data_IF_456590273106
#
_entry.id   IF_456590273106
#
_cell.length_a   1.000
_cell.length_b   1.000
_cell.length_c   1.000
_cell.angle_alpha   90.00
_cell.angle_beta   90.00
_cell.angle_gamma   90.00
#
_symmetry.space_group_name_H-M   'P 1'
#
loop_
_entity.id
_entity.type
_entity.pdbx_description
1 polymer ?
#
# COMPACT_ATOMS: atom_id res chain seq x y z
N UNK A 1 14.27 -26.97 27.92
CA UNK A 1 14.45 -26.56 26.44
C UNK A 1 15.69 -25.59 26.48
N UNK A 2 16.37 -25.60 25.04
CA UNK A 2 17.42 -25.06 24.66
C UNK A 2 17.32 -23.37 24.80
N UNK A 3 18.07 -22.75 24.69
CA UNK A 3 17.95 -21.47 24.98
C UNK A 3 17.62 -21.04 23.45
N UNK A 4 17.92 -21.28 22.10
CA UNK A 4 17.38 -21.39 20.86
C UNK A 4 15.38 -21.25 20.68
N UNK A 5 15.19 -22.43 21.26
CA UNK A 5 13.66 -22.57 21.52
C UNK A 5 13.03 -21.50 21.88
N UNK A 6 13.93 -21.15 23.47
CA UNK A 6 12.92 -20.13 24.02
C UNK A 6 13.03 -18.56 23.11
N UNK A 7 14.14 -18.08 22.33
CA UNK A 7 14.08 -17.28 21.84
C UNK A 7 13.61 -17.39 20.66
N UNK A 8 12.89 -18.47 19.33
CA UNK A 8 12.28 -18.48 18.98
C UNK A 8 10.44 -18.54 19.20
N UNK A 9 10.09 -19.17 20.16
CA UNK A 9 9.24 -18.43 21.31
C UNK A 9 8.64 -17.43 21.53
N UNK A 10 9.68 -16.68 21.97
CA UNK A 10 9.82 -15.24 22.16
C UNK A 10 9.61 -14.50 21.14
N UNK A 11 10.26 -14.76 19.59
CA UNK A 11 9.78 -13.98 19.12
C UNK A 11 8.76 -14.05 18.11
N UNK A 12 7.99 -15.49 18.41
CA UNK A 12 6.47 -16.08 17.59
C UNK A 12 5.50 -15.04 18.11
N UNK A 13 6.09 -14.96 19.53
CA UNK A 13 4.78 -14.99 20.33
C UNK A 13 4.60 -12.83 20.24
N UNK A 14 5.76 -12.63 20.46
CA UNK A 14 6.23 -11.51 19.88
C UNK A 14 5.21 -10.80 18.80
N UNK A 15 5.54 -11.18 18.07
CA UNK A 15 4.96 -10.92 16.21
C UNK A 15 3.34 -11.07 16.21
N UNK A 16 3.18 -12.50 17.01
CA UNK A 16 1.52 -12.66 17.02
C UNK A 16 1.07 -11.77 17.94
N UNK A 17 1.72 -11.55 18.64
CA UNK A 17 0.98 -10.58 19.82
C UNK A 17 0.85 -8.97 19.61
N UNK A 18 2.06 -9.02 18.82
CA UNK A 18 1.87 -7.50 17.83
C UNK A 18 0.55 -7.53 16.85
N UNK A 19 0.53 -8.42 15.66
CA UNK A 19 -0.48 -8.30 14.92
C UNK A 19 -1.97 -8.30 15.66
N UNK A 20 -1.95 -9.19 16.65
CA UNK A 20 -3.34 -9.12 17.77
C UNK A 20 -3.86 -7.47 18.26
N UNK A 21 -2.71 -7.01 19.02
CA UNK A 21 -2.80 -5.57 19.42
C UNK A 21 -2.79 -4.54 18.23
N UNK A 22 -2.49 -4.78 17.24
CA UNK A 22 -2.77 -4.22 15.65
C UNK A 22 -4.01 -3.94 15.50
N UNK A 23 -4.75 -5.47 15.16
CA UNK A 23 -6.31 -6.11 14.94
C UNK A 23 -7.58 -5.59 16.10
N UNK A 24 -6.88 -5.17 17.38
CA UNK A 24 -7.49 -4.69 18.26
C UNK A 24 -7.48 -3.38 18.53
N UNK A 25 -7.38 -2.51 17.55
CA UNK A 25 -6.85 -1.11 17.76
C UNK A 25 -7.19 -0.11 18.92
N UNK A 26 -6.49 -0.94 20.08
CA UNK A 26 -6.29 -0.44 21.15
C UNK A 26 -5.03 0.27 21.36
N UNK A 27 -4.20 0.09 20.72
CA UNK A 27 -2.87 1.22 20.63
C UNK A 27 -2.45 1.43 19.40
N UNK A 28 -1.99 2.47 19.23
CA UNK A 28 -1.46 3.03 17.34
C UNK A 28 -0.45 2.04 17.31
N UNK A 29 -0.52 1.77 16.03
CA UNK A 29 0.35 0.43 15.33
C UNK A 29 1.45 1.09 15.56
N UNK A 30 2.46 2.35 15.45
CA UNK A 30 3.37 2.55 15.45
C UNK A 30 4.38 2.06 17.44
N UNK A 31 3.53 2.65 18.29
CA UNK A 31 3.51 2.31 19.38
C UNK A 31 3.67 0.71 19.41
N UNK A 32 2.74 -0.30 19.01
CA UNK A 32 2.86 -1.61 19.26
C UNK A 32 3.96 -2.33 18.76
N UNK A 33 4.26 -1.86 17.34
CA UNK A 33 5.41 -2.52 16.36
C UNK A 33 6.87 -1.94 17.50
N UNK A 34 6.84 -0.60 17.77
CA UNK A 34 7.99 -0.08 18.79
C UNK A 34 8.30 -0.92 19.88
N UNK A 35 7.35 -1.43 20.70
CA UNK A 35 7.10 -2.62 22.18
C UNK A 35 7.23 -3.75 21.14
N UNK A 36 7.40 -4.25 20.34
CA UNK A 36 7.19 -5.61 19.78
C UNK A 36 9.33 -5.48 19.82
N UNK A 37 9.25 -4.42 18.85
CA UNK A 37 11.22 -4.63 18.46
C UNK A 37 11.93 -4.17 19.93
N UNK A 38 11.43 -3.81 20.77
CA UNK A 38 12.08 -3.57 22.04
C UNK A 38 11.83 -4.71 22.80
N UNK A 39 10.47 -5.47 22.44
CA UNK A 39 11.13 -6.56 23.71
C UNK A 39 12.44 -8.00 23.19
N UNK A 40 12.00 -7.92 21.52
CA UNK A 40 13.37 -9.00 21.14
C UNK A 40 14.66 -8.25 21.53
N UNK A 41 14.94 -7.06 21.73
CA UNK A 41 16.29 -6.43 22.01
C UNK A 41 16.77 -6.85 23.37
N UNK A 42 15.44 -6.26 24.71
CA UNK A 42 15.56 -6.56 26.17
C UNK A 42 15.55 -8.29 26.26
N UNK A 43 14.82 -8.87 25.53
CA UNK A 43 14.63 -10.26 25.78
C UNK A 43 15.86 -11.27 25.14
N UNK A 44 17.20 -10.42 24.75
CA UNK A 44 18.14 -10.77 23.89
C UNK A 44 17.97 -11.67 22.93
N UNK A 45 17.15 -11.56 21.95
CA UNK A 45 16.77 -12.72 20.86
C UNK A 45 17.50 -11.86 19.62
N UNK A 46 17.90 -10.51 19.91
CA UNK A 46 19.10 -9.66 19.06
C UNK A 46 19.54 -8.75 19.96
N UNK A 47 20.68 -8.31 19.48
CA UNK A 47 21.10 -6.72 19.95
C UNK A 47 21.06 -5.71 18.97
N UNK A 48 20.82 -4.50 19.52
CA UNK A 48 20.77 -3.68 18.82
C UNK A 48 21.55 -3.34 17.67
N UNK A 49 22.57 -3.93 17.13
CA UNK A 49 23.33 -3.86 15.93
C UNK A 49 22.19 -4.52 15.17
N UNK A 50 21.93 -5.73 15.47
CA UNK A 50 21.15 -6.72 14.93
C UNK A 50 19.68 -6.00 14.08
N UNK A 51 19.00 -5.28 15.21
CA UNK A 51 18.39 -4.41 14.62
C UNK A 51 18.05 -3.68 14.03
N UNK A 52 19.28 -2.47 14.23
CA UNK A 52 19.59 -1.57 13.11
C UNK A 52 20.27 -2.20 11.57
N UNK A 53 20.15 -3.19 11.70
CA UNK A 53 20.77 -4.29 10.32
C UNK A 53 19.78 -4.59 9.59
N UNK A 54 18.26 -5.10 10.54
CA UNK A 54 17.27 -5.62 9.63
C UNK A 54 17.21 -3.90 8.99
N UNK A 55 16.28 -2.86 9.80
CA UNK A 55 15.87 -1.54 9.52
C UNK A 55 16.84 -0.98 7.81
N UNK A 56 18.08 -1.48 7.84
CA UNK A 56 18.88 -1.12 6.81
C UNK A 56 18.54 -1.48 5.75
N UNK A 57 18.26 -3.05 6.05
CA UNK A 57 17.87 -3.98 4.71
C UNK A 57 16.57 -3.23 4.10
N UNK A 58 15.57 -2.46 4.59
CA UNK A 58 14.56 -1.86 4.38
C UNK A 58 14.83 -0.31 3.83
N UNK A 59 15.79 0.31 3.11
CA UNK A 59 16.37 1.47 2.89
C UNK A 59 15.57 1.81 1.50
N UNK A 60 15.62 0.74 0.51
CA UNK A 60 14.75 1.39 -0.09
C UNK A 60 13.24 1.77 -0.55
N UNK A 61 12.60 1.09 0.37
CA UNK A 61 11.24 0.93 1.03
C UNK A 61 11.39 2.42 2.00
N UNK A 62 11.99 2.67 2.81
CA UNK A 62 12.04 4.25 3.47
C UNK A 62 12.07 5.55 2.55
N UNK A 63 13.61 5.29 1.78
CA UNK A 63 13.53 6.25 0.86
C UNK A 63 12.77 6.55 0.00
N UNK A 64 11.82 5.41 -0.68
CA UNK A 64 11.07 6.09 -1.46
C UNK A 64 9.95 6.24 -1.00
N UNK A 65 9.16 5.53 0.18
CA UNK A 65 7.87 6.20 0.54
C UNK A 65 8.49 7.67 1.79
N UNK A 66 9.27 7.97 2.28
CA UNK A 66 9.81 9.47 2.41
C UNK A 66 9.56 10.34 1.35
N UNK A 67 10.63 10.08 0.24
CA UNK A 67 10.54 10.91 -0.34
C UNK A 67 9.26 11.08 -1.44
N UNK A 68 8.31 10.27 -1.54
CA UNK A 68 7.31 10.37 -1.91
C UNK A 68 6.18 11.44 -1.20
N UNK A 69 6.33 11.05 0.33
CA UNK A 69 5.72 11.94 1.13
C UNK A 69 5.94 12.87 0.86
N UNK A 70 7.15 14.10 0.89
CA UNK A 70 7.63 14.79 0.88
C UNK A 70 6.92 15.75 0.05
N UNK A 71 7.50 14.99 -1.53
CA UNK A 71 7.32 15.64 -2.92
C UNK A 71 5.80 15.76 -3.15
N UNK A 72 4.65 15.01 -2.47
CA UNK A 72 3.12 15.31 -2.16
C UNK A 72 2.87 16.83 -1.32
N UNK A 73 3.59 16.38 0.07
CA UNK A 73 3.02 17.49 0.87
C UNK A 73 3.79 18.70 0.44
N UNK A 74 4.38 19.13 0.09
CA UNK A 74 5.49 20.43 -0.62
C UNK A 74 4.37 21.24 -1.47
N UNK A 75 3.66 20.47 -2.07
CA UNK A 75 2.21 20.97 -3.44
C UNK A 75 0.64 20.83 -2.50
N UNK A 76 0.84 20.56 -1.51
CA UNK A 76 -0.39 20.67 -0.81
C UNK A 76 -1.00 21.98 -0.10
N UNK A 77 0.02 22.93 -0.44
CA UNK A 77 -0.55 24.64 0.11
C UNK A 77 -1.42 25.10 -1.76
N UNK A 78 -0.83 24.52 -2.82
CA UNK A 78 -1.42 25.01 -3.86
C UNK A 78 -2.88 24.39 -3.81
N UNK A 79 -3.64 23.60 -3.22
CA UNK A 79 -4.75 23.54 -3.09
C UNK A 79 -4.85 22.56 -4.14
N UNK A 80 -4.64 21.83 -5.01
CA UNK A 80 -4.57 20.92 -5.94
C UNK A 80 -5.45 19.69 -5.83
N UNK A 81 -5.17 19.30 -4.59
CA UNK A 81 -5.86 18.35 -4.07
C UNK A 81 -7.59 18.68 -3.61
N UNK A 82 -7.69 19.95 -3.14
CA UNK A 82 -8.97 20.37 -3.45
C UNK A 82 -9.76 20.88 -4.64
N UNK A 83 -9.20 21.51 -5.44
CA UNK A 83 -9.54 21.59 -6.95
C UNK A 83 -10.10 20.30 -7.15
N UNK A 84 -9.25 19.29 -7.20
CA UNK A 84 -9.12 17.57 -8.08
C UNK A 84 -10.71 17.13 -7.45
N UNK A 85 -10.79 17.56 -5.95
CA UNK A 85 -11.98 16.97 -5.50
C UNK A 85 -13.25 17.57 -6.01
N UNK A 86 -13.75 18.92 -6.20
CA UNK A 86 -14.18 19.86 -6.66
C UNK A 86 -14.45 19.17 -7.80
N UNK A 87 -13.80 19.07 -8.93
CA UNK A 87 -13.98 18.34 -10.22
C UNK A 87 -14.58 17.18 -9.91
N UNK A 88 -14.90 16.54 -9.10
CA UNK A 88 -15.89 15.29 -8.59
C UNK A 88 -17.21 15.24 -9.06
N UNK A 89 -17.64 16.25 -8.53
CA UNK A 89 -18.89 17.06 -8.30
C UNK A 89 -18.98 17.65 -9.60
N UNK A 90 -18.18 18.46 -9.79
CA UNK A 90 -18.62 19.23 -11.40
C UNK A 90 -18.50 18.11 -12.73
N UNK A 91 -17.90 17.03 -12.78
CA UNK A 91 -17.99 15.61 -13.02
C UNK A 91 -19.35 15.05 -13.25
N UNK A 92 -19.63 14.64 -11.68
CA UNK A 92 -20.99 14.27 -11.69
C UNK A 92 -22.58 14.67 -12.53
N UNK A 93 -22.68 16.24 -12.67
CA UNK A 93 -23.49 16.65 -13.64
C UNK A 93 -24.75 16.32 -12.91
N UNK A 94 -25.14 16.69 -11.39
CA UNK A 94 -26.59 16.21 -10.88
C UNK A 94 -27.06 14.63 -10.91
N UNK A 95 -25.74 13.80 -11.40
CA UNK A 95 -26.08 12.26 -11.43
C UNK A 95 -25.03 11.61 -10.43
N UNK A 96 -25.99 10.91 -9.63
CA UNK A 96 -24.73 9.89 -8.60
C UNK A 96 -24.10 9.17 -8.71
N UNK A 97 -24.56 7.94 -10.67
CA UNK A 97 -23.51 7.87 -11.12
C UNK A 97 -22.72 7.79 -11.48
N UNK A 98 -22.23 9.59 -12.00
CA UNK A 98 -20.88 9.89 -12.67
C UNK A 98 -19.81 10.59 -11.37
N UNK A 99 -20.97 10.64 -9.85
CA UNK A 99 -20.21 10.80 -9.22
C UNK A 99 -19.20 9.62 -8.55
N UNK A 100 -19.86 8.67 -8.21
CA UNK A 100 -18.82 7.51 -8.10
C UNK A 100 -18.09 7.00 -8.92
N UNK A 101 -18.15 6.94 -10.70
CA UNK A 101 -17.36 7.56 -11.35
C UNK A 101 -16.50 8.43 -11.38
N UNK A 102 -16.68 9.28 -11.17
CA UNK A 102 -15.75 10.91 -10.83
C UNK A 102 -14.66 10.49 -9.56
N UNK A 103 -14.89 9.61 -8.56
CA UNK A 103 -14.61 9.08 -7.82
C UNK A 103 -13.37 8.42 -7.80
N UNK A 104 -13.95 7.24 -8.93
CA UNK A 104 -12.96 6.22 -9.90
C UNK A 104 -11.83 6.28 -10.26
N UNK A 105 -12.58 7.89 -11.55
CA UNK A 105 -11.62 8.69 -12.18
C UNK A 105 -10.43 9.58 -11.64
N UNK A 106 -10.85 10.23 -10.33
CA UNK A 106 -9.43 10.80 -9.95
C UNK A 106 -9.03 10.40 -8.79
N UNK A 107 -9.61 9.43 -7.85
CA UNK A 107 -8.65 8.37 -7.31
C UNK A 107 -7.46 7.66 -7.64
N UNK A 108 -7.75 6.92 -8.61
CA UNK A 108 -7.25 6.01 -9.90
C UNK A 108 -5.73 6.41 -10.17
N UNK A 109 -5.61 7.84 -10.87
CA UNK A 109 -4.23 8.27 -11.26
C UNK A 109 -3.36 8.82 -10.14
N UNK A 110 -4.12 9.34 -9.30
CA UNK A 110 -3.55 9.62 -7.84
C UNK A 110 -2.64 8.44 -6.77
N UNK A 111 -3.27 7.35 -6.86
CA UNK A 111 -3.28 6.44 -5.84
C UNK A 111 -2.47 5.56 -7.20
N UNK A 112 -2.31 5.59 -8.40
CA UNK A 112 -0.89 4.50 -9.08
C UNK A 112 0.20 5.71 -8.89
N UNK A 113 0.61 6.93 -8.48
CA UNK A 113 1.65 7.34 -8.23
C UNK A 113 1.82 7.86 -6.63
N UNK A 114 0.58 7.72 -5.63
CA UNK A 114 0.97 8.02 -4.30
C UNK A 114 0.38 6.84 -3.39
N UNK A 115 1.13 6.43 -2.35
CA UNK A 115 0.47 5.47 -1.54
C UNK A 115 -0.67 5.89 -1.28
N UNK A 116 -1.89 4.12 -1.48
CA UNK A 116 -3.25 4.58 -0.32
C UNK A 116 -3.47 5.45 0.66
N UNK A 117 -2.61 4.96 1.58
CA UNK A 117 -2.97 5.54 3.05
C UNK A 117 -3.16 7.54 2.35
N UNK A 118 -1.73 7.85 1.99
CA UNK A 118 -1.40 9.44 1.66
C UNK A 118 -2.22 9.72 0.68
N UNK A 119 -2.77 9.08 -0.03
CA UNK A 119 -4.18 9.66 -1.19
C UNK A 119 -5.33 9.89 -0.33
N UNK A 120 -5.48 8.81 0.51
CA UNK A 120 -7.00 8.88 1.13
C UNK A 120 -6.86 10.09 2.16
N UNK A 121 -6.09 10.17 2.89
CA UNK A 121 -5.56 11.15 4.02
C UNK A 121 -5.73 12.60 3.08
N UNK A 122 -5.57 12.86 1.71
CA UNK A 122 -5.54 14.11 1.39
C UNK A 122 -7.06 14.22 0.32
N UNK A 123 -7.41 13.26 0.29
CA UNK A 123 -8.88 13.42 -0.65
C UNK A 123 -9.93 12.99 0.25
N UNK A 124 -10.00 12.46 1.29
CA UNK A 124 -11.11 11.91 1.86
C UNK A 124 -11.85 12.92 2.99
N UNK A 125 -10.86 14.13 3.51
CA UNK A 125 -11.44 15.14 3.90
C UNK A 125 -12.45 15.94 3.29
N UNK A 126 -12.15 15.91 1.72
CA UNK A 126 -13.17 16.67 1.13
C UNK A 126 -14.23 15.83 0.22
N UNK A 127 -14.59 14.55 0.94
CA UNK A 127 -15.78 14.51 0.47
C UNK A 127 -17.10 14.62 1.43
N UNK A 128 -17.07 14.14 3.06
CA UNK A 128 -18.09 14.95 3.70
C UNK A 128 -18.43 16.12 3.58
N UNK A 129 -17.91 16.83 3.45
CA UNK A 129 -18.71 18.32 2.90
C UNK A 129 -19.45 18.20 1.51
N UNK A 130 -18.84 17.98 0.38
CA UNK A 130 -18.93 17.60 -0.70
C UNK A 130 -20.61 16.60 -0.81
N UNK A 131 -20.73 15.81 0.06
CA UNK A 131 -21.60 14.89 -0.02
C UNK A 131 -22.80 15.31 1.03
N UNK A 132 -22.74 16.85 2.35
CA UNK A 132 -23.49 16.91 2.75
C UNK A 132 -23.95 17.65 2.13
N UNK A 133 -23.49 18.79 1.31
CA UNK A 133 -23.95 19.51 0.11
C UNK A 133 -24.91 19.31 -0.89
N UNK A 134 -24.98 18.03 -1.52
CA UNK A 134 -25.68 17.73 -2.70
C UNK A 134 -26.63 16.67 -1.82
N UNK A 135 -26.41 16.71 -0.37
CA UNK A 135 -28.14 15.70 0.61
C UNK A 135 -27.57 14.16 0.53
N UNK A 136 -26.09 13.36 -0.11
CA UNK A 136 -25.99 12.33 0.03
C UNK A 136 -25.06 11.78 1.01
N UNK A 137 -25.03 10.31 1.95
CA UNK A 137 -24.29 9.46 2.94
C UNK A 137 -22.81 9.66 2.44
N UNK A 138 -21.90 10.09 3.23
CA UNK A 138 -20.49 10.31 2.94
C UNK A 138 -20.03 8.81 3.09
N UNK A 139 -20.39 8.27 4.03
CA UNK A 139 -19.89 7.22 4.21
C UNK A 139 -19.73 6.23 3.15
N UNK A 140 -20.29 5.62 2.15
CA UNK A 140 -20.31 4.82 0.97
C UNK A 140 -19.23 5.78 0.17
N UNK A 141 -19.38 6.98 0.01
CA UNK A 141 -18.09 7.58 -1.14
C UNK A 141 -16.86 7.20 -0.51
N UNK A 142 -16.72 7.35 0.93
CA UNK A 142 -15.43 7.33 1.66
C UNK A 142 -15.23 5.76 1.43
N UNK A 143 -15.74 4.72 1.59
CA UNK A 143 -15.49 3.43 1.22
C UNK A 143 -15.22 3.00 -0.29
N UNK A 144 -16.11 3.54 -1.10
CA UNK A 144 -15.53 3.39 -2.37
C UNK A 144 -14.13 3.99 -2.58
N UNK A 145 -13.89 4.92 -1.98
CA UNK A 145 -12.68 5.89 -2.31
C UNK A 145 -11.34 4.85 -1.61
N UNK A 146 -11.44 4.66 -0.71
CA UNK A 146 -10.39 3.36 -0.03
C UNK A 146 -10.50 1.84 -1.21
N UNK A 147 -11.72 1.53 -1.42
CA UNK A 147 -11.39 0.39 -2.51
C UNK A 147 -10.92 0.45 -3.80
N UNK A 148 -11.00 2.10 -4.34
CA UNK A 148 -10.21 2.42 -5.40
C UNK A 148 -8.62 2.62 -5.27
N UNK A 149 -8.61 3.44 -4.11
CA UNK A 149 -7.23 3.58 -3.89
C UNK A 149 -6.34 2.10 -3.51
N UNK A 150 -6.70 1.20 -2.51
CA UNK A 150 -6.15 0.06 -2.32
C UNK A 150 -5.65 -0.74 -3.53
N UNK A 151 -6.88 -1.06 -4.66
CA UNK A 151 -6.85 -1.41 -6.15
C UNK A 151 -5.71 -0.80 -7.06
N UNK A 152 -5.88 0.64 -7.12
CA UNK A 152 -5.06 1.47 -7.99
C UNK A 152 -3.55 1.53 -7.63
N UNK A 153 -3.15 1.05 -6.13
CA UNK A 153 -1.79 0.60 -5.75
C UNK A 153 -1.28 0.17 -6.53
N UNK A 154 -1.90 -1.25 -7.15
CA UNK A 154 -1.19 -1.96 -8.03
C UNK A 154 -1.28 -1.91 -9.80
N UNK A 155 -0.95 -0.67 -10.33
CA UNK A 155 -1.51 0.07 -10.99
C UNK A 155 0.44 0.21 -11.05
N UNK A 156 1.25 0.51 -10.73
CA UNK A 156 2.56 0.70 -10.89
C UNK A 156 3.05 -0.06 -9.08
N UNK A 157 4.69 -0.51 -9.32
CA UNK A 157 5.44 -0.33 -8.39
C UNK A 157 5.40 0.36 -7.04
N UNK A 158 5.21 1.34 -7.12
CA UNK A 158 5.23 2.62 -5.85
C UNK A 158 4.16 2.76 -5.73
N UNK A 159 2.65 2.61 -6.00
CA UNK A 159 1.59 2.57 -5.60
C UNK A 159 1.11 2.24 -4.14
N UNK A 160 1.80 1.31 -3.67
CA UNK A 160 1.56 0.66 -2.49
C UNK A 160 3.06 0.06 -1.71
N UNK A 161 2.97 0.37 -1.03
CA UNK A 161 3.92 -0.16 -0.11
C UNK A 161 4.54 -1.70 0.01
N UNK A 162 3.16 -2.74 0.22
CA UNK A 162 3.64 -3.81 0.21
C UNK A 162 3.86 -4.14 -0.80
N UNK A 163 3.77 -3.81 -2.52
CA UNK A 163 3.62 -3.97 -4.12
C UNK A 163 5.34 -3.90 -4.03
N UNK A 164 5.79 -2.63 -3.41
CA UNK A 164 7.07 -2.37 -3.89
C UNK A 164 8.04 -3.69 -2.82
N UNK A 165 7.80 -3.62 -1.63
CA UNK A 165 8.45 -4.42 -0.82
C UNK A 165 8.55 -5.63 -1.86
N UNK A 166 8.08 -6.06 -2.06
CA UNK A 166 7.73 -7.46 -3.08
C UNK A 166 8.66 -7.41 -4.36
N UNK A 167 8.25 -5.95 -4.72
CA UNK A 167 9.16 -5.82 -6.09
C UNK A 167 10.46 -6.10 -5.85
N UNK A 168 11.40 -4.98 -4.85
CA UNK A 168 12.05 -4.38 -4.66
C UNK A 168 13.35 -6.38 -3.95
N UNK A 169 12.36 -7.06 -3.86
CA UNK A 169 12.80 -8.21 -2.47
C UNK A 169 13.05 -9.36 -3.65
N UNK A 170 12.48 -8.97 -5.33
CA UNK A 170 12.22 -10.14 -6.21
C UNK A 170 13.22 -9.44 -7.35
N UNK A 171 13.91 -8.28 -7.03
CA UNK A 171 14.43 -7.26 -7.81
C UNK A 171 14.28 -6.84 -9.32
N UNK A 172 12.25 -7.04 -9.63
CA UNK A 172 11.63 -6.28 -10.30
C UNK A 172 11.98 -4.72 -10.65
N UNK A 173 12.69 -4.50 -11.83
CA UNK A 173 11.89 -3.13 -12.54
C UNK A 173 11.06 -2.73 -12.84
N UNK A 174 10.82 -0.88 -12.85
CA UNK A 174 9.66 -0.25 -12.86
C UNK A 174 9.21 -0.80 -13.68
N UNK A 175 9.87 -0.59 -15.08
CA UNK A 175 9.08 -1.10 -16.42
C UNK A 175 8.73 -2.20 -16.82
N UNK A 176 9.04 -3.17 -15.69
CA UNK A 176 8.59 -5.16 -15.95
C UNK A 176 7.33 -4.69 -15.05
N UNK A 177 7.32 -4.60 -14.23
CA UNK A 177 5.83 -4.08 -13.25
C UNK A 177 5.33 -3.80 -14.17
N UNK A 178 5.33 -2.85 -14.56
CA UNK A 178 4.23 -2.30 -15.89
C UNK A 178 4.13 -3.12 -17.12
N UNK A 179 4.60 -3.76 -17.15
CA UNK A 179 4.42 -4.67 -18.46
C UNK A 179 3.96 -5.86 -17.87
N UNK A 180 4.10 -6.25 -16.96
CA UNK A 180 3.61 -7.36 -15.74
C UNK A 180 2.50 -7.63 -15.26
N UNK A 181 2.32 -6.82 -14.50
CA UNK A 181 1.57 -6.72 -13.12
C UNK A 181 0.31 -5.53 -13.13
N UNK A 182 0.57 -4.04 -14.11
CA UNK A 182 0.08 -3.20 -14.24
C UNK A 182 -1.33 -3.83 -14.42
N UNK A 183 -1.35 -4.48 -15.35
CA UNK A 183 -2.70 -4.62 -15.95
C UNK A 183 -4.25 -5.89 -15.18
N UNK A 184 -3.05 -6.16 -14.02
CA UNK A 184 -3.71 -6.87 -12.95
C UNK A 184 -4.52 -6.03 -12.43
N UNK A 185 -3.39 -4.84 -11.80
CA UNK A 185 -4.44 -3.62 -11.32
C UNK A 185 -5.14 -3.06 -11.83
N UNK A 186 -4.86 -2.54 -12.98
CA UNK A 186 -6.17 -2.20 -13.74
C UNK A 186 -7.70 -2.87 -14.06
N UNK A 187 -7.51 -4.39 -13.86
CA UNK A 187 -8.40 -5.26 -13.97
C UNK A 187 -9.36 -5.37 -12.18
N UNK A 188 -8.50 -4.70 -11.22
CA UNK A 188 -8.75 -4.91 -9.98
C UNK A 188 -9.64 -3.59 -9.61
N UNK A 189 -9.39 -2.59 -10.44
CA UNK A 189 -10.32 -1.44 -10.18
C UNK A 189 -11.26 -1.36 -11.17
N UNK A 190 -10.99 -1.50 -12.71
CA UNK A 190 -12.44 -1.87 -13.44
C UNK A 190 -13.11 -3.06 -12.68
N UNK A 191 -12.89 -3.97 -12.18
CA UNK A 191 -14.09 -5.15 -11.23
C UNK A 191 -14.59 -4.27 -9.69
N UNK A 192 -14.33 -3.42 -9.40
CA UNK A 192 -14.53 -2.24 -8.98
C UNK A 192 -15.65 -1.67 -9.35
N UNK A 193 -15.33 -0.91 -10.69
CA UNK A 193 -15.99 0.05 -11.12
C UNK A 193 -17.61 -0.62 -11.89
N UNK A 194 -17.35 -1.70 -12.31
CA UNK A 194 -18.34 -2.53 -12.29
C UNK A 194 -19.51 -3.08 -11.55
N UNK A 195 -18.91 -3.48 -10.26
CA UNK A 195 -19.71 -3.71 -8.90
C UNK A 195 -20.30 -2.74 -8.82
N UNK A 196 -20.11 -1.00 -9.55
CA UNK A 196 -20.60 0.24 -8.41
C UNK A 196 -22.35 0.14 -8.48
N UNK A 197 -23.05 -0.39 -9.30
CA UNK A 197 -24.61 -0.33 -9.87
C UNK A 197 -25.25 -1.18 -8.38
N UNK A 198 -24.30 -2.29 -7.91
CA UNK A 198 -24.67 -3.08 -7.12
C UNK A 198 -24.36 -3.14 -5.89
N UNK A 199 -23.22 -2.63 -5.45
CA UNK A 199 -22.99 -2.16 -4.35
C UNK A 199 -23.08 -1.24 -3.58
N UNK A 200 -23.64 0.12 -4.44
CA UNK A 200 -24.30 1.80 -3.91
C UNK A 200 -25.33 1.68 -4.97
N UNK A 201 -26.90 1.34 -4.85
CA UNK A 201 -27.72 1.14 -5.81
C UNK A 201 -28.67 2.12 -5.33
N UNK A 202 -28.82 3.16 -4.41
CA UNK A 202 -29.36 4.07 -3.77
C UNK A 202 -28.59 5.04 -4.80
N UNK A 203 -27.53 5.17 -4.40
CA UNK A 203 -26.52 6.56 -4.86
C UNK A 203 -26.34 6.31 -6.77
N UNK A 204 -25.88 5.55 -7.03
CA UNK A 204 -26.35 5.38 -9.02
C UNK A 204 -27.72 5.54 -9.16
N UNK A 205 -28.72 5.04 -8.44
CA UNK A 205 -29.83 6.00 -9.44
C UNK A 205 -30.35 7.54 -8.43
N UNK A 206 -29.64 7.77 -7.84
CA UNK A 206 -30.13 9.23 -6.90
C UNK A 206 -29.44 10.10 -8.45
N UNK A 207 -30.68 11.24 -8.56
CA UNK A 207 -30.18 12.51 -9.07
C UNK A 207 -29.74 13.74 -7.83
N UNK A 208 -29.52 14.48 -7.77
CA UNK A 208 -29.42 15.90 -7.15
C UNK A 208 -29.15 16.91 -8.10
N UNK A 209 -29.56 18.39 -7.63
CA UNK A 209 -29.30 19.59 -8.37
C UNK A 209 -28.24 19.77 -8.34
N UNK A 210 -28.05 20.28 -9.48
CA UNK A 210 -26.92 20.75 -10.25
C UNK A 210 -26.21 22.04 -9.42
N UNK A 211 -25.17 21.73 -8.35
CA UNK A 211 -24.96 22.98 -7.76
C UNK A 211 -23.38 23.60 -8.23
N UNK A 212 -24.82 25.23 -9.11
CA UNK A 212 -23.88 25.89 -10.15
C UNK A 212 -23.18 26.55 -8.95
N UNK A 213 -23.28 26.83 -7.59
CA UNK A 213 -22.36 27.78 -6.74
C UNK A 213 -21.54 26.61 -5.24
N UNK A 214 -20.96 25.90 -5.97
CA UNK A 214 -19.96 25.17 -5.22
C UNK A 214 -18.74 25.84 -5.28
N UNK A 215 -18.23 26.51 -4.00
CA UNK A 215 -17.06 27.00 -3.74
C UNK A 215 -15.88 26.49 -5.23
N UNK A 216 -15.86 26.84 -5.81
CA UNK A 216 -14.54 26.64 -6.35
C UNK A 216 -13.26 27.05 -5.87
N UNK A 217 -12.11 25.89 -5.31
CA UNK A 217 -11.27 26.30 -4.87
C UNK A 217 -10.56 27.10 -5.49
N UNK A 218 -10.02 28.18 -5.44
CA UNK A 218 -8.84 28.78 -6.42
C UNK A 218 -7.48 28.01 -6.34
N UNK A 219 -6.73 27.55 -7.28
CA UNK A 219 -5.67 27.09 -7.31
C UNK A 219 -5.01 28.15 -6.56
N UNK A 220 -3.68 27.79 -5.42
CA UNK A 220 -3.00 28.71 -4.74
C UNK A 220 -1.78 28.75 -5.64
N UNK A 221 -0.60 29.48 -6.18
CA UNK A 221 0.88 29.61 -6.69
C UNK A 221 0.50 28.67 -8.18
N UNK A 222 -0.47 29.12 -8.96
CA UNK A 222 -0.25 28.44 -10.43
C UNK A 222 1.19 28.09 -11.04
N UNK A 223 2.12 29.23 -10.74
CA UNK A 223 3.42 28.89 -11.14
C UNK A 223 4.24 27.63 -10.79
N UNK A 224 3.90 27.97 -8.92
CA UNK A 224 4.57 27.01 -8.72
C UNK A 224 3.81 25.31 -8.94
N UNK A 225 2.81 25.05 -8.88
CA UNK A 225 1.81 24.27 -9.25
C UNK A 225 2.37 23.73 -10.68
N UNK A 226 2.82 24.40 -11.57
CA UNK A 226 3.23 24.50 -13.01
C UNK A 226 4.61 23.55 -12.93
N UNK A 227 5.26 24.62 -12.29
CA UNK A 227 7.02 23.63 -12.15
C UNK A 227 6.93 22.08 -11.32
N UNK A 228 5.99 22.42 -10.37
CA UNK A 228 5.39 20.80 -9.28
C UNK A 228 5.59 19.91 -10.24
N UNK A 229 4.07 20.40 -11.03
CA UNK A 229 4.11 19.35 -12.07
C UNK A 229 5.14 18.40 -12.91
N UNK A 230 6.18 19.87 -13.70
CA UNK A 230 7.24 19.49 -15.01
C UNK A 230 8.34 18.65 -13.47
N UNK A 231 8.10 18.78 -12.43
CA UNK A 231 9.30 17.89 -11.51
C UNK A 231 9.23 16.53 -11.03
N UNK A 232 7.20 16.51 -11.02
CA UNK A 232 6.49 15.07 -10.71
C UNK A 232 6.54 14.23 -12.20
N UNK A 233 6.56 14.84 -13.16
CA UNK A 233 6.59 14.13 -15.00
C UNK A 233 7.67 13.88 -14.53
N UNK A 234 9.29 14.81 -14.40
CA UNK A 234 10.53 14.47 -14.30
C UNK A 234 10.74 12.90 -13.61
N UNK A 235 10.17 13.09 -12.48
CA UNK A 235 10.18 12.15 -11.45
C UNK A 235 9.39 10.81 -11.89
N UNK A 236 8.15 10.68 -12.67
CA UNK A 236 7.45 9.47 -13.62
C UNK A 236 8.37 9.37 -14.15
N UNK A 237 9.23 9.54 -15.22
CA UNK A 237 9.81 9.45 -16.33
C UNK A 237 11.34 8.55 -16.16
N UNK A 238 11.84 9.22 -14.98
CA UNK A 238 12.75 8.87 -14.58
C UNK A 238 12.46 7.55 -13.54
N UNK A 239 11.91 7.17 -13.22
CA UNK A 239 11.04 6.19 -12.41
C UNK A 239 10.79 4.57 -13.48
N UNK A 240 10.59 5.11 -15.11
CA UNK A 240 11.16 4.36 -16.10
C UNK A 240 12.11 4.21 -16.84
N UNK A 241 12.77 5.19 -16.94
CA UNK A 241 14.33 5.19 -17.61
C UNK A 241 15.63 4.82 -16.85
N UNK A 242 15.19 5.73 -15.21
CA UNK A 242 16.17 5.29 -14.40
C UNK A 242 17.15 3.98 -14.24
N UNK A 243 16.73 2.66 -14.24
CA UNK A 243 17.06 1.78 -14.18
C UNK A 243 17.52 1.02 -15.37
N UNK A 244 17.73 1.81 -16.87
CA UNK A 244 18.06 1.49 -18.10
C UNK A 244 19.35 2.13 -18.36
N UNK A 245 19.87 2.90 -17.09
CA UNK A 245 21.30 4.22 -17.17
C UNK A 245 22.27 2.94 -17.23
N UNK A 246 23.45 3.10 -17.90
CA UNK A 246 24.94 2.60 -17.26
C UNK A 246 25.32 2.26 -16.01
N UNK A 247 24.84 3.45 -14.90
CA UNK A 247 24.85 3.27 -13.76
C UNK A 247 23.39 3.16 -13.69
N UNK A 248 22.48 2.65 -13.40
CA UNK A 248 21.04 2.04 -12.80
C UNK A 248 20.91 2.96 -11.74
N UNK A 249 19.74 3.90 -11.90
CA UNK A 249 19.48 4.86 -10.50
C UNK A 249 17.76 4.45 -10.17
N UNK A 250 17.87 3.86 -8.77
CA UNK A 250 16.84 3.16 -8.21
C UNK A 250 15.54 4.09 -7.66
N UNK A 251 14.14 3.72 -8.23
CA UNK A 251 12.79 4.08 -7.48
C UNK A 251 13.42 5.04 -6.12
N UNK A 252 13.80 4.56 -5.89
CA UNK A 252 14.10 5.29 -4.51
C UNK A 252 15.30 6.45 -4.08
N UNK A 253 16.11 6.20 -5.20
CA UNK A 253 17.20 7.70 -5.33
C UNK A 253 16.10 8.57 -6.30
N UNK A 254 15.35 7.97 -7.14
CA UNK A 254 14.16 9.21 -7.95
C UNK A 254 13.25 10.25 -7.55
N UNK A 255 13.33 9.32 -5.86
CA UNK A 255 11.43 9.51 -5.04
C UNK A 255 12.78 11.25 -3.98
N UNK A 256 14.05 10.49 -3.78
CA UNK A 256 14.82 11.36 -2.86
C UNK A 256 14.73 12.40 -3.26
N UNK A 257 15.69 12.67 -4.94
CA UNK A 257 15.71 13.57 -5.29
C UNK A 257 14.47 14.58 -5.71
N UNK A 258 13.41 14.20 -5.81
CA UNK A 258 12.02 15.07 -6.24
C UNK A 258 11.78 15.45 -4.96
N UNK A 259 11.79 15.07 -4.17
CA UNK A 259 11.49 15.27 -2.62
C UNK A 259 12.47 16.44 -2.42
N UNK A 260 13.52 16.70 -2.67
CA UNK A 260 14.76 17.50 -2.44
C UNK A 260 14.20 19.04 -3.20
N UNK A 261 14.23 18.86 -4.69
CA UNK A 261 14.07 19.99 -5.66
C UNK A 261 12.72 20.53 -5.37
N UNK A 262 11.05 19.41 -5.13
CA UNK A 262 10.05 19.41 -4.50
C UNK A 262 10.36 20.63 -3.04
N UNK A 263 10.93 20.50 -2.02
CA UNK A 263 11.44 20.90 -0.86
C UNK A 263 11.99 22.38 -1.20
N UNK A 264 13.12 22.81 -2.37
CA UNK A 264 13.56 23.93 -2.85
C UNK A 264 12.43 24.43 -3.51
N UNK A 265 11.86 24.01 -4.44
CA UNK A 265 10.55 24.95 -5.22
C UNK A 265 9.79 25.88 -3.64
N UNK A 266 9.24 24.97 -3.03
CA UNK A 266 8.42 24.78 -1.95
C UNK A 266 8.98 26.45 -0.70
N UNK A 267 10.44 26.35 -0.60
CA UNK A 267 11.11 27.02 0.16
C UNK A 267 11.39 28.31 -0.77
N UNK A 268 11.74 28.59 -2.19
CA UNK A 268 12.21 29.83 -2.57
C UNK A 268 11.03 30.13 -3.26
N UNK A 269 9.66 29.93 -3.47
CA UNK A 269 8.13 30.13 -3.49
C UNK A 269 7.36 30.86 -2.42
N UNK A 270 8.06 30.60 -1.36
CA UNK A 270 7.89 31.28 0.07
C UNK A 270 6.33 30.57 0.12
N UNK A 271 5.59 29.51 0.14
CA UNK A 271 4.57 28.50 -0.25
C UNK A 271 4.30 27.89 1.54
N UNK A 272 5.75 27.18 1.46
CA UNK A 272 5.34 26.57 3.26
C UNK A 272 7.27 26.56 3.28
N UNK A 273 7.67 26.57 5.20
CA UNK A 273 8.85 26.40 5.20
C UNK A 273 9.10 24.72 5.51
N UNK A 274 10.63 24.18 5.12
CA UNK A 274 10.71 23.12 5.20
C UNK A 274 10.66 22.14 6.46
N UNK A 275 10.20 22.88 7.72
CA UNK A 275 10.32 22.58 9.11
C UNK A 275 8.62 22.23 8.91
N UNK A 276 7.82 22.97 8.36
CA UNK A 276 6.25 22.61 8.33
C UNK A 276 6.33 21.02 7.27
N UNK A 277 7.21 21.50 6.23
CA UNK A 277 6.45 19.97 5.16
C UNK A 277 6.83 18.93 5.63
N UNK A 278 8.44 18.94 6.66
CA UNK A 278 9.08 17.98 7.49
C UNK A 278 8.14 17.24 8.60
N UNK A 279 7.70 18.31 9.34
CA UNK A 279 6.65 18.22 10.12
C UNK A 279 5.62 16.95 10.02
N UNK A 280 4.74 17.66 8.54
CA UNK A 280 3.61 16.69 8.01
C UNK A 280 3.78 15.41 7.44
N UNK A 281 5.07 15.19 7.47
CA UNK A 281 5.56 13.49 6.97
C UNK A 281 5.27 12.78 8.07
N UNK A 282 4.32 11.57 7.38
CA UNK A 282 3.64 10.47 8.48
C UNK A 282 5.15 9.97 8.40
N UNK A 283 5.55 10.18 10.03
CA UNK A 283 6.45 9.54 10.47
C UNK A 283 6.42 7.71 11.64
N UNK A 284 4.88 8.25 11.85
CA UNK A 284 3.95 7.27 11.87
C UNK A 284 4.33 6.02 11.24
N UNK A 285 3.70 5.99 10.36
CA UNK A 285 4.28 4.68 8.99
C UNK A 285 5.37 4.80 8.89
N UNK A 286 6.43 5.64 9.06
CA UNK A 286 7.93 5.17 8.42
C UNK A 286 8.90 4.57 9.82
N UNK A 287 8.19 5.07 10.63
CA UNK A 287 8.43 4.10 12.26
C UNK A 287 7.88 3.00 12.20
N UNK A 288 6.89 2.63 12.08
CA UNK A 288 6.52 1.42 12.19
C UNK A 288 6.75 0.27 11.00
N UNK A 289 7.40 0.94 9.54
CA UNK A 289 7.99 0.02 8.63
C UNK A 289 9.36 -0.21 8.98
N UNK A 290 10.09 0.60 10.17
CA UNK A 290 11.18 0.10 10.92
C UNK A 290 11.23 -0.45 12.06
N UNK A 291 10.71 -0.77 12.41
CA UNK A 291 10.04 -1.80 13.67
C UNK A 291 9.40 -3.04 12.91
N UNK A 292 8.57 -3.43 12.05
CA UNK A 292 8.19 -4.16 11.31
C UNK A 292 9.05 -4.85 10.76
N UNK A 293 10.32 -4.32 10.15
CA UNK A 293 11.43 -5.13 9.95
C UNK A 293 12.45 -5.87 10.68
N UNK A 294 12.02 -5.46 12.13
CA UNK A 294 12.94 -5.82 12.99
C UNK A 294 12.08 -6.82 13.67
N UNK A 295 10.81 -6.61 13.63
CA UNK A 295 10.32 -8.03 14.64
C UNK A 295 10.61 -9.40 13.01
N UNK A 296 10.24 -9.29 12.44
CA UNK A 296 10.54 -10.28 11.67
C UNK A 296 11.96 -10.56 11.17
N UNK A 297 12.84 -9.82 11.57
CA UNK A 297 14.32 -10.05 11.89
C UNK A 297 14.64 -11.06 12.90
N UNK A 298 13.85 -10.86 14.21
CA UNK A 298 13.56 -11.51 14.91
C UNK A 298 13.07 -13.37 14.32
N UNK A 299 11.96 -13.43 14.14
CA UNK A 299 11.61 -14.67 13.12
C UNK A 299 12.48 -15.20 12.31
N UNK A 300 13.08 -14.44 11.60
CA UNK A 300 14.58 -15.07 10.58
C UNK A 300 15.75 -15.47 11.69
N UNK A 301 16.07 -14.72 12.41
CA UNK A 301 17.39 -14.78 13.64
C UNK A 301 16.85 -16.21 13.89
N UNK A 302 15.39 -16.49 14.33
CA UNK A 302 15.38 -17.48 15.86
C UNK A 302 14.78 -18.56 14.57
N UNK A 303 15.17 -18.77 13.45
CA UNK A 303 14.73 -20.38 12.80
C UNK A 303 12.91 -20.25 12.22
N UNK A 304 12.64 -19.62 12.78
CA UNK A 304 10.60 -19.55 12.83
C UNK A 304 10.67 -19.49 11.30
N UNK A 305 10.98 -18.54 10.87
CA UNK A 305 10.48 -18.77 9.24
C UNK A 305 11.11 -19.72 8.31
N UNK A 306 12.03 -20.30 8.73
CA UNK A 306 12.35 -21.91 8.35
C UNK A 306 11.50 -23.07 8.38
N UNK A 307 11.05 -23.03 9.62
CA UNK A 307 10.10 -23.90 10.33
C UNK A 307 9.04 -24.33 9.39
N UNK A 308 8.20 -22.44 9.29
CA UNK A 308 7.18 -22.61 8.83
C UNK A 308 6.84 -22.60 7.37
N UNK A 309 8.36 -22.04 6.61
CA UNK A 309 8.73 -22.62 5.41
C UNK A 309 8.89 -24.63 4.89
N UNK A 310 9.31 -25.25 5.71
CA UNK A 310 9.48 -26.38 5.45
C UNK A 310 8.22 -27.11 5.69
N UNK A 311 7.17 -26.65 6.50
CA UNK A 311 5.48 -26.88 6.77
C UNK A 311 4.85 -26.70 5.10
N UNK A 312 5.41 -25.29 4.68
CA UNK A 312 4.67 -24.48 3.09
C UNK A 312 5.35 -25.67 1.95
N UNK A 313 6.70 -25.99 2.05
CA UNK A 313 7.23 -27.08 1.56
C UNK A 313 6.63 -28.33 1.12
N UNK A 314 6.09 -29.01 2.46
CA UNK A 314 5.05 -30.00 2.82
C UNK A 314 3.99 -30.32 2.08
N UNK A 315 3.67 -29.17 1.99
CA UNK A 315 1.92 -29.21 1.37
C UNK A 315 2.12 -28.41 0.10
N UNK A 316 2.47 -27.61 -0.64
CA UNK A 316 2.36 -27.15 -2.00
C UNK A 316 3.86 -28.14 -2.67
N UNK A 317 4.76 -28.52 -2.02
CA UNK A 317 5.74 -29.25 -2.93
C UNK A 317 6.52 -28.54 -3.85
N UNK A 318 6.71 -28.98 -5.06
CA UNK A 318 7.16 -28.29 -6.41
C UNK A 318 6.17 -27.55 -7.28
N UNK A 319 4.91 -27.85 -6.87
CA UNK A 319 3.95 -27.35 -7.96
C UNK A 319 3.70 -25.64 -7.71
N UNK A 320 4.35 -24.99 -8.60
CA UNK A 320 4.26 -23.25 -8.70
C UNK A 320 2.85 -22.86 -9.16
N UNK A 321 2.08 -23.61 -9.97
CA UNK A 321 1.10 -23.42 -10.03
C UNK A 321 -0.25 -23.08 -9.35
N UNK A 322 -0.06 -24.57 -8.11
CA UNK A 322 -0.82 -24.73 -7.17
C UNK A 322 -0.63 -23.38 -6.00
N UNK A 323 0.54 -23.28 -5.68
CA UNK A 323 1.25 -22.37 -4.88
C UNK A 323 0.63 -20.85 -4.89
N UNK A 324 0.98 -20.71 -6.15
CA UNK A 324 0.33 -19.31 -6.77
C UNK A 324 -0.82 -19.31 -6.61
N UNK A 325 -2.19 -20.25 -6.26
CA UNK A 325 -3.22 -19.88 -6.38
C UNK A 325 -3.32 -19.69 -5.15
N UNK A 326 -3.11 -21.04 -4.42
CA UNK A 326 -3.24 -21.12 -3.00
C UNK A 326 -2.78 -20.04 -1.90
N UNK A 327 -1.58 -19.11 -2.16
CA UNK A 327 -1.10 -18.13 -1.72
C UNK A 327 -2.03 -16.97 -2.01
N UNK A 328 -2.65 -17.08 -3.65
CA UNK A 328 -2.94 -15.49 -3.64
C UNK A 328 -4.30 -15.52 -2.87
N UNK A 329 -5.09 -16.72 -2.54
CA UNK A 329 -6.59 -16.86 -1.70
C UNK A 329 -6.50 -16.71 -0.41
N UNK A 330 -4.85 -17.18 -0.06
CA UNK A 330 -4.87 -17.56 1.66
C UNK A 330 -4.41 -16.28 1.85
N UNK A 331 -3.23 -15.27 1.29
CA UNK A 331 -2.93 -14.69 1.82
C UNK A 331 -3.80 -13.31 1.56
N UNK A 332 -4.52 -13.30 0.50
CA UNK A 332 -6.00 -12.42 0.15
C UNK A 332 -6.73 -12.52 1.85
N UNK A 333 -6.88 -13.82 2.34
CA UNK A 333 -7.47 -13.84 3.35
C UNK A 333 -7.51 -13.47 4.46
N UNK A 334 -5.81 -13.74 4.40
CA UNK A 334 -5.46 -12.87 6.07
C UNK A 334 -5.31 -12.13 5.94
N UNK A 335 -4.92 -10.45 4.89
CA UNK A 335 -4.89 -9.67 4.67
C UNK A 335 -6.31 -9.12 4.92
N UNK A 336 -7.31 -9.38 4.75
CA UNK A 336 -8.83 -9.35 5.52
C UNK A 336 -8.47 -8.79 6.93
N UNK A 337 -7.32 -9.00 7.14
CA UNK A 337 -7.42 -9.12 9.37
C UNK A 337 -6.35 -8.71 9.62
N UNK A 338 -4.93 -8.95 9.22
CA UNK A 338 -4.06 -8.50 9.18
C UNK A 338 -3.45 -7.38 8.05
N UNK A 339 -3.13 -6.21 8.41
CA UNK A 339 -2.53 -5.17 7.86
C UNK A 339 -1.87 -5.88 6.45
N UNK A 340 -1.97 -5.59 5.16
CA UNK A 340 -1.19 -5.92 4.11
C UNK A 340 0.61 -5.75 4.43
N UNK A 341 1.39 -4.21 4.87
CA UNK A 341 2.64 -4.48 4.68
C UNK A 341 2.89 -5.88 6.02
N UNK A 342 2.89 -5.78 7.22
CA UNK A 342 3.25 -6.75 8.46
C UNK A 342 3.25 -8.27 7.45
N UNK A 343 1.88 -8.64 6.70
CA UNK A 343 2.18 -9.70 5.90
C UNK A 343 3.31 -10.13 4.80
N UNK A 344 2.96 -8.86 4.06
CA UNK A 344 4.09 -8.93 3.27
C UNK A 344 5.67 -9.02 3.53
N UNK A 345 6.15 -8.68 4.34
CA UNK A 345 7.38 -8.13 4.94
C UNK A 345 7.72 -9.84 5.91
N UNK A 346 6.43 -10.05 6.61
CA UNK A 346 6.84 -11.73 6.70
C UNK A 346 6.70 -12.78 5.72
N UNK A 347 6.22 -12.64 4.47
CA UNK A 347 5.79 -13.35 3.41
C UNK A 347 7.13 -13.40 2.39
N UNK A 348 7.50 -12.62 2.62
CA UNK A 348 9.39 -12.30 1.62
C UNK A 348 9.86 -13.32 1.88
N UNK A 349 10.46 -13.10 3.30
CA UNK A 349 11.19 -14.70 3.40
C UNK A 349 10.79 -15.73 3.70
N UNK A 350 9.80 -15.66 3.96
CA UNK A 350 9.14 -17.27 3.99
C UNK A 350 9.11 -17.87 2.45
N UNK A 351 8.97 -17.06 1.93
CA UNK A 351 8.92 -17.74 0.49
C UNK A 351 10.17 -17.62 -0.46
N UNK A 352 11.07 -17.08 -0.45
CA UNK A 352 12.90 -17.36 -0.61
C UNK A 352 13.47 -18.70 -0.06
N UNK A 353 12.79 -18.57 0.99
CA UNK A 353 13.31 -19.93 2.10
C UNK A 353 12.20 -21.33 1.25
N UNK A 354 11.16 -20.89 1.18
CA UNK A 354 10.22 -22.44 0.93
C UNK A 354 10.84 -22.59 -0.54
N UNK A 355 11.08 -21.48 -1.76
CA UNK A 355 11.89 -21.93 -2.86
C UNK A 355 13.38 -22.72 -2.80
N UNK A 356 14.10 -22.20 -1.62
CA UNK A 356 15.30 -22.41 -1.34
C UNK A 356 15.23 -24.48 -0.76
N UNK A 357 14.21 -24.50 0.22
CA UNK A 357 13.66 -26.16 0.59
C UNK A 357 13.14 -26.53 -0.79
N UNK A 358 12.79 -26.27 -1.33
CA UNK A 358 12.06 -27.55 -2.56
C UNK A 358 13.34 -27.57 -3.82
N UNK A 359 14.81 -26.70 -3.60
CA UNK A 359 15.54 -26.43 -4.35
C UNK A 359 15.30 -25.71 -5.91
N UNK A 360 14.47 -24.96 -5.96
CA UNK A 360 14.14 -24.06 -7.09
C UNK A 360 14.90 -22.65 -7.10
N UNK A 361 15.66 -22.57 -6.15
CA UNK A 361 16.94 -21.30 -6.07
C UNK A 361 17.97 -21.91 -5.07
N UNK A 362 19.56 -21.38 -5.08
CA UNK A 362 20.25 -21.60 -4.01
C UNK A 362 20.20 -20.80 -2.74
N UNK A 363 20.65 -21.15 -2.02
CA UNK A 363 20.78 -20.43 -0.79
C UNK A 363 21.32 -18.83 -0.94
N UNK A 364 21.95 -18.31 -1.91
CA UNK A 364 22.22 -16.69 -1.94
C UNK A 364 21.02 -15.79 -1.92
N UNK A 365 19.68 -16.58 -2.41
CA UNK A 365 18.68 -15.04 -2.42
C UNK A 365 18.15 -15.27 -1.15
N UNK A 366 18.76 -16.12 0.10
CA UNK A 366 18.38 -15.62 1.30
C UNK A 366 19.67 -14.77 1.70
N UNK A 367 20.32 -13.65 0.95
CA UNK A 367 21.26 -12.92 1.41
C UNK A 367 20.94 -11.37 1.49
N UNK A 368 20.56 -10.32 1.85
CA UNK A 368 19.95 -9.00 1.96
C UNK A 368 20.62 -8.54 0.85
N UNK A 369 22.30 -8.72 0.19
CA UNK A 369 22.31 -7.98 -0.51
C UNK A 369 22.21 -8.75 -2.25
N UNK A 370 21.52 -9.90 -2.36
CA UNK A 370 21.82 -10.43 -3.69
C UNK A 370 20.72 -9.48 -4.56
N UNK A 371 21.38 -9.14 -5.63
CA UNK A 371 20.94 -8.22 -7.13
C UNK A 371 20.43 -9.76 -7.88
N UNK A 372 20.61 -10.39 -7.62
CA UNK A 372 20.35 -11.41 -8.64
C UNK A 372 18.73 -11.37 -9.50
N UNK A 373 18.65 -12.04 -10.47
CA UNK A 373 17.21 -12.33 -10.76
C UNK A 373 16.51 -13.62 -10.45
N UNK A 374 15.26 -13.44 -10.18
CA UNK A 374 14.37 -14.87 -9.85
C UNK A 374 14.17 -15.50 -11.10
N UNK A 375 14.06 -16.97 -11.09
CA UNK A 375 13.75 -17.78 -12.06
C UNK A 375 12.35 -16.81 -12.88
N UNK A 376 11.90 -17.09 -13.81
CA UNK A 376 10.81 -16.51 -14.43
C UNK A 376 9.68 -17.92 -13.75
N UNK A 377 9.94 -18.59 -13.50
CA UNK A 377 9.13 -20.30 -13.33
C UNK A 377 8.24 -19.60 -11.89
N UNK A 378 9.28 -19.46 -10.60
CA UNK A 378 9.13 -18.68 -9.61
C UNK A 378 8.43 -17.39 -9.16
N UNK A 379 8.43 -16.16 -10.18
CA UNK A 379 7.97 -15.39 -9.71
C UNK A 379 6.37 -15.16 -9.93
N UNK A 380 5.73 -16.31 -10.35
CA UNK A 380 4.27 -16.49 -10.10
C UNK A 380 3.52 -16.09 -8.72
N UNK A 381 4.54 -17.35 -8.23
CA UNK A 381 3.96 -16.63 -6.13
C UNK A 381 4.13 -15.46 -5.51
N UNK A 382 5.33 -14.73 -5.87
CA UNK A 382 5.24 -13.27 -5.70
C UNK A 382 4.52 -12.26 -6.08
N UNK A 383 3.88 -12.28 -7.26
CA UNK A 383 3.20 -11.88 -7.83
C UNK A 383 1.32 -12.17 -7.14
N UNK A 384 1.05 -13.31 -7.47
CA UNK A 384 -0.12 -13.88 -6.51
C UNK A 384 -0.08 -13.19 -4.95
N UNK A 385 1.29 -13.63 -4.22
CA UNK A 385 1.35 -13.07 -3.20
C UNK A 385 0.99 -11.40 -3.21
N UNK A 386 1.60 -10.60 -3.69
CA UNK A 386 1.19 -9.33 -4.20
C UNK A 386 -0.18 -9.05 -4.24
N UNK A 387 -0.96 -9.66 -5.27
CA UNK A 387 -2.29 -9.74 -5.63
C UNK A 387 -3.11 -9.97 -4.17
N UNK A 388 -2.86 -10.99 -3.41
CA UNK A 388 -3.47 -11.46 -2.81
C UNK A 388 -3.50 -10.66 -1.37
N UNK A 389 -2.14 -9.86 -0.76
CA UNK A 389 -1.75 -8.78 0.10
C UNK A 389 -2.84 -7.56 -0.08
N UNK A 390 -2.81 -7.13 -1.15
CA UNK A 390 -3.37 -5.72 -1.51
C UNK A 390 -4.78 -6.18 -1.66
N UNK A 391 -5.20 -6.60 -2.70
CA UNK A 391 -6.75 -6.96 -2.65
C UNK A 391 -7.32 -7.64 -1.83
N UNK A 392 -6.55 -8.21 -0.48
CA UNK A 392 -7.64 -8.65 0.57
C UNK A 392 -7.53 -7.82 1.39
N UNK A 393 -7.03 -6.45 1.63
CA UNK A 393 -7.54 -5.61 2.86
C UNK A 393 -8.35 -4.22 2.01
N UNK A 394 -9.26 -4.77 1.02
CA UNK A 394 -10.72 -4.74 1.21
C UNK A 394 -11.60 -5.53 1.84
N UNK A 395 -11.29 -6.45 1.94
CA UNK A 395 -12.35 -7.09 2.86
C UNK A 395 -12.63 -6.91 4.25
N UNK A 396 -11.72 -5.59 4.97
CA UNK A 396 -12.74 -5.50 6.17
C UNK A 396 -11.82 -3.94 6.54
N UNK A 397 -12.53 -3.37 7.69
CA UNK A 397 -11.87 -2.06 8.26
C UNK A 397 -10.31 -2.22 8.20
N UNK A 398 -9.90 -3.26 8.92
CA UNK A 398 -8.59 -3.25 9.72
C UNK A 398 -7.61 -3.72 8.58
N UNK A 399 -8.07 -4.38 7.21
CA UNK A 399 -7.07 -4.94 6.38
C UNK A 399 -6.14 -4.22 5.68
N UNK A 400 -6.52 -2.38 6.14
CA UNK A 400 -5.51 -1.91 5.18
C UNK A 400 -5.26 -0.10 6.04
N UNK A 401 -4.33 0.30 6.09
CA UNK A 401 -4.39 1.35 7.28
C UNK A 401 -4.91 2.55 6.16
N UNK A 402 -5.24 2.89 4.86
CA UNK A 402 -6.34 3.50 4.54
C UNK A 402 -7.48 3.64 4.43
N UNK A 403 -8.33 2.59 4.71
CA UNK A 403 -9.34 1.86 5.74
C UNK A 403 -9.77 2.62 6.77
N UNK A 404 -8.43 2.71 7.73
CA UNK A 404 -8.52 3.06 9.10
C UNK A 404 -8.65 4.67 9.14
N UNK A 405 -7.37 5.17 8.47
CA UNK A 405 -7.91 6.48 7.93
C UNK A 405 -8.89 6.96 7.61
N UNK A 406 -10.16 6.68 6.52
CA UNK A 406 -11.15 7.18 6.25
C UNK A 406 -11.75 6.77 7.18
N UNK A 407 -11.83 5.77 8.18
CA UNK A 407 -12.90 5.74 9.13
C UNK A 407 -12.70 7.06 10.35
N UNK A 408 -11.53 7.46 10.67
CA UNK A 408 -10.98 8.55 11.20
C UNK A 408 -11.63 10.07 11.00
N UNK A 409 -11.59 9.80 9.26
CA UNK A 409 -12.11 10.79 8.71
C UNK A 409 -13.53 10.83 9.05
N UNK A 410 -14.12 9.68 8.86
CA UNK A 410 -15.49 9.79 9.11
C UNK A 410 -16.06 10.27 10.25
N UNK A 411 -15.41 9.72 11.52
CA UNK A 411 -15.82 10.39 13.02
C UNK A 411 -15.32 11.74 12.95
N UNK A 412 -14.43 12.34 12.54
CA UNK A 412 -13.84 13.66 12.77
C UNK A 412 -15.12 14.25 11.85
N UNK A 413 -16.20 14.04 10.81
CA UNK A 413 -17.16 14.82 10.55
C UNK A 413 -18.66 14.10 10.85
N UNK A 414 -18.74 13.20 12.03
CA UNK A 414 -19.80 13.18 12.72
C UNK A 414 -20.35 11.84 12.29
N UNK A 415 -19.71 11.03 11.13
CA UNK A 415 -20.25 10.01 10.72
C UNK A 415 -19.56 8.44 11.63
N UNK A 416 -19.70 7.25 11.43
CA UNK A 416 -19.60 6.50 12.07
C UNK A 416 -19.13 5.07 10.85
N UNK A 417 -18.27 4.79 10.43
CA UNK A 417 -17.69 3.76 9.68
C UNK A 417 -17.48 2.67 10.23
N UNK A 418 -18.48 2.00 10.60
CA UNK A 418 -18.65 0.86 11.43
C UNK A 418 -17.60 -0.50 10.65
N UNK A 419 -17.05 -1.45 11.72
CA UNK A 419 -16.51 -2.76 10.79
C UNK A 419 -17.76 -3.40 9.87
N UNK A 420 -19.29 -3.63 11.11
CA UNK A 420 -19.96 -4.22 9.91
C UNK A 420 -20.52 -3.74 8.67
N UNK A 421 -20.72 -2.18 8.80
CA UNK A 421 -20.57 -0.79 7.72
C UNK A 421 -20.04 -1.55 6.40
N UNK A 422 -18.36 -1.53 7.05
CA UNK A 422 -17.48 -2.20 5.83
C UNK A 422 -18.07 -3.48 5.57
N UNK A 423 -17.57 -4.03 6.21
CA UNK A 423 -17.89 -5.27 5.55
C UNK A 423 -18.74 -5.76 4.62
N UNK A 424 -19.65 -5.26 4.46
CA UNK A 424 -21.35 -5.31 3.91
C UNK A 424 -20.59 -5.10 2.85
N UNK A 425 -19.93 -4.37 2.36
CA UNK A 425 -19.29 -3.62 1.17
C UNK A 425 -17.81 -4.35 0.63
N UNK A 426 -16.86 -4.53 1.57
CA UNK A 426 -15.53 -5.03 1.69
C UNK A 426 -15.81 -6.65 1.10
N UNK A 427 -16.18 -7.94 1.87
CA UNK A 427 -16.59 -8.98 1.46
C UNK A 427 -16.56 -8.98 0.05
N UNK A 428 -17.76 -8.42 -0.27
CA UNK A 428 -18.23 -8.98 -2.02
C UNK A 428 -17.07 -8.39 -2.96
N UNK A 429 -16.67 -7.12 -2.56
CA UNK A 429 -15.20 -6.62 -3.49
C UNK A 429 -14.07 -7.45 -3.44
N UNK A 430 -13.60 -7.95 -2.58
CA UNK A 430 -12.74 -8.80 -1.85
C UNK A 430 -12.66 -10.23 -2.59
N UNK A 431 -13.41 -10.82 -2.30
CA UNK A 431 -13.92 -12.19 -3.07
C UNK A 431 -14.08 -11.84 -4.41
N UNK A 432 -14.50 -11.01 -5.37
CA UNK A 432 -14.64 -10.59 -6.58
C UNK A 432 -13.17 -10.27 -7.42
N UNK A 433 -12.51 -9.56 -6.73
CA UNK A 433 -11.47 -8.88 -6.84
C UNK A 433 -10.40 -9.71 -6.68
N UNK A 434 -10.19 -11.32 -5.91
CA UNK A 434 -9.42 -12.48 -5.40
C UNK A 434 -10.11 -13.48 -6.84
N UNK A 435 -10.75 -13.82 -7.40
CA UNK A 435 -11.16 -14.41 -8.36
C UNK A 435 -11.52 -13.85 -9.62
N UNK A 436 -10.83 -12.69 -9.99
CA UNK A 436 -10.23 -11.53 -11.31
C UNK A 436 -9.45 -11.90 -11.04
N UNK A 437 -8.25 -11.33 -10.05
CA UNK A 437 -6.85 -11.99 -9.94
C UNK A 437 -6.45 -13.54 -10.34
N UNK A 438 -7.22 -14.31 -9.63
CA UNK A 438 -6.96 -15.86 -9.47
C UNK A 438 -6.90 -16.06 -11.46
N UNK A 439 -7.64 -15.43 -12.14
CA UNK A 439 -7.67 -15.93 -13.58
C UNK A 439 -6.59 -14.92 -14.22
N UNK A 440 -6.62 -13.91 -13.91
CA UNK A 440 -5.67 -12.88 -14.56
C UNK A 440 -3.95 -13.73 -14.74
N UNK A 441 -3.50 -14.19 -13.30
CA UNK A 441 -2.86 -15.34 -12.28
C UNK A 441 -2.86 -16.25 -13.37
N UNK A 442 -3.57 -16.97 -13.87
CA UNK A 442 -3.83 -18.29 -14.56
C UNK A 442 -3.57 -17.94 -16.08
N UNK A 443 -4.31 -17.07 -16.99
CA UNK A 443 -3.84 -16.61 -17.98
C UNK A 443 -2.90 -16.25 -18.57
N UNK A 444 -2.09 -15.42 -17.62
CA UNK A 444 -0.72 -14.70 -17.91
C UNK A 444 0.54 -14.93 -17.21
N UNK A 445 0.53 -15.78 -16.20
CA UNK A 445 1.49 -16.43 -15.34
C UNK A 445 1.70 -18.14 -15.67
N UNK A 446 0.70 -18.70 -15.15
CA UNK A 446 0.48 -20.66 -15.67
C UNK A 446 0.37 -20.79 -16.47
N UNK A 447 -0.44 -20.18 -17.86
CA UNK A 447 -0.41 -21.08 -19.51
C UNK A 447 0.74 -20.23 -20.11
#
# INVERSE_FOLDING_TARGET
>A
MSTENIQAIIAAATFIGAIVLIMLEQLHITVIALLGALILVFTHVMTLNEAVGYISRSHATLALFFGVMVLVRSFEPTKIFDYLATQIVTIAKGQGKLLLLGIVAITTPICAVLPNATTVMLLAPLIPPIAQDIGIDFIPLLILMVFIANSSGLLTLVGDPATFIVGDAINITFVEYLQKLSLGGAIAVLTVTLMLPWLFPKIWRTKFEHLEDLPHPEINHPKVLALGGILIAFVLIFFVIGESFPVPISPAAVALFGATFALLLAHQSKIDTVQNILKDVDWSTLIFFMCIFVLIGGLEKTGVINGLSGILASILGKNIALGSLVLLVVVGLLSSVVPNIPLVVAMVPLLKQYLVNVGFVGTEVLDPSYSGQFPPEVLPLFYAMMYGATLGGNGTLVGASSNIVAAGIAEQHGGKMTFRTFLKYGIPVMIMQLLTASIYVIIVFLL
#
